data_IF_885071075915
#
_entry.id   IF_885071075915
#
_cell.length_a   1.000
_cell.length_b   1.000
_cell.length_c   1.000
_cell.angle_alpha   90.00
_cell.angle_beta   90.00
_cell.angle_gamma   90.00
#
_symmetry.space_group_name_H-M   'P 1'
#
loop_
_entity.id
_entity.type
_entity.pdbx_description
1 polymer ?
#
# COMPACT_ATOMS: atom_id res chain seq x y z
N UNK A 1 -20.54 30.30 25.63
CA UNK A 1 -20.55 31.67 24.23
C UNK A 1 -20.84 30.61 23.12
N UNK A 2 -21.77 30.73 22.83
CA UNK A 2 -22.02 29.70 20.82
C UNK A 2 -21.75 31.02 19.96
N UNK A 3 -21.03 30.47 19.29
CA UNK A 3 -21.12 30.54 17.19
C UNK A 3 -20.65 29.54 16.96
N UNK A 4 -21.17 28.21 16.07
CA UNK A 4 -22.19 28.11 15.20
C UNK A 4 -21.64 27.80 13.91
N UNK A 5 -22.19 26.58 13.40
CA UNK A 5 -21.92 26.17 12.17
C UNK A 5 -21.75 27.29 10.71
N UNK A 6 -21.41 26.53 9.50
CA UNK A 6 -21.81 26.91 8.23
C UNK A 6 -21.53 25.55 7.23
N UNK A 7 -22.45 25.71 6.76
CA UNK A 7 -22.77 24.53 5.56
C UNK A 7 -22.92 25.16 4.09
N UNK A 8 -22.32 24.86 3.18
CA UNK A 8 -22.50 25.25 1.60
C UNK A 8 -24.04 24.68 1.27
N UNK A 9 -24.64 25.57 0.78
CA UNK A 9 -25.88 25.09 -0.41
C UNK A 9 -25.95 25.63 -1.84
N UNK A 10 -26.24 25.29 -2.72
CA UNK A 10 -25.89 25.91 -3.89
C UNK A 10 -27.04 26.99 -4.32
N UNK A 11 -26.54 28.14 -5.17
CA UNK A 11 -27.02 28.95 -5.88
C UNK A 11 -27.62 29.05 -6.89
N UNK A 12 -28.80 28.91 -7.91
CA UNK A 12 -29.57 29.08 -8.89
C UNK A 12 -29.46 30.63 -9.30
N UNK A 13 -29.40 30.99 -10.39
CA UNK A 13 -30.02 32.15 -11.14
C UNK A 13 -29.73 31.78 -12.74
N UNK A 14 -30.86 31.58 -13.61
CA UNK A 14 -32.24 32.61 -13.69
C UNK A 14 -31.75 33.06 -14.99
N UNK A 15 -32.44 32.92 -16.55
CA UNK A 15 -32.60 33.46 -17.52
C UNK A 15 -33.70 34.66 -17.67
N UNK A 16 -33.98 35.68 -18.21
CA UNK A 16 -34.89 36.12 -18.71
C UNK A 16 -35.36 36.07 -20.29
N UNK A 17 -36.35 35.87 -20.47
CA UNK A 17 -36.97 36.12 -21.73
C UNK A 17 -37.55 37.61 -22.24
N UNK A 18 -37.38 38.19 -23.44
CA UNK A 18 -38.37 39.24 -24.00
C UNK A 18 -38.16 39.45 -25.44
N UNK A 19 -38.79 40.03 -26.31
CA UNK A 19 -39.57 40.15 -27.04
C UNK A 19 -39.83 40.57 -28.03
N UNK A 20 -40.69 40.86 -29.50
CA UNK A 20 -40.50 40.60 -30.49
C UNK A 20 -40.49 42.14 -31.25
N UNK A 21 -39.83 41.70 -32.54
CA UNK A 21 -40.61 42.68 -33.49
C UNK A 21 -39.80 43.31 -33.99
N UNK A 22 -39.11 43.22 -35.67
CA UNK A 22 -38.62 44.27 -36.92
C UNK A 22 -37.90 43.61 -37.58
N UNK A 23 -38.20 43.90 -39.19
CA UNK A 23 -38.05 44.20 -40.37
C UNK A 23 -37.05 43.04 -41.21
N UNK A 24 -37.51 42.86 -42.55
CA UNK A 24 -36.78 42.35 -43.19
C UNK A 24 -35.61 42.70 -43.68
N UNK A 25 -33.99 42.53 -44.11
CA UNK A 25 -33.44 42.09 -45.28
C UNK A 25 -32.79 41.24 -45.84
N UNK A 26 -33.35 40.81 -46.77
CA UNK A 26 -32.92 39.15 -47.67
C UNK A 26 -31.37 39.91 -48.04
N UNK A 27 -30.19 39.26 -47.16
CA UNK A 27 -29.44 38.82 -47.78
C UNK A 27 -29.21 36.90 -47.64
N UNK A 28 -28.70 36.87 -49.09
CA UNK A 28 -28.38 35.06 -49.09
C UNK A 28 -27.20 34.84 -48.54
N UNK A 29 -26.73 35.11 -47.02
CA UNK A 29 -25.26 34.05 -47.18
C UNK A 29 -25.35 33.07 -46.94
N UNK A 30 -25.04 32.23 -48.10
CA UNK A 30 -24.23 30.83 -47.91
C UNK A 30 -23.78 30.88 -47.22
N UNK A 31 -24.04 29.76 -46.01
CA UNK A 31 -23.11 29.72 -44.26
C UNK A 31 -22.57 28.32 -45.41
N UNK A 32 -21.86 27.91 -45.64
CA UNK A 32 -21.04 26.69 -46.31
C UNK A 32 -20.68 26.36 -44.77
N UNK A 33 -21.66 24.84 -44.06
CA UNK A 33 -20.91 24.91 -43.07
C UNK A 33 -19.39 23.92 -43.28
N UNK A 34 -18.42 25.04 -42.78
CA UNK A 34 -16.95 24.91 -42.35
C UNK A 34 -17.04 22.33 -42.26
N UNK A 35 -16.37 22.03 -42.63
CA UNK A 35 -16.30 20.30 -42.32
C UNK A 35 -15.94 20.42 -41.18
N UNK A 36 -17.11 19.71 -40.49
CA UNK A 36 -16.67 19.69 -38.79
C UNK A 36 -15.70 18.79 -39.21
N UNK A 37 -14.11 19.20 -38.05
CA UNK A 37 -13.33 18.39 -37.67
C UNK A 37 -13.18 17.34 -37.68
N UNK A 38 -13.09 16.50 -38.16
CA UNK A 38 -13.37 14.62 -37.87
C UNK A 38 -12.08 14.71 -36.96
N UNK A 39 -12.70 14.22 -35.61
CA UNK A 39 -12.01 13.67 -34.42
C UNK A 39 -11.31 13.03 -34.65
N UNK A 40 -10.22 13.09 -34.58
CA UNK A 40 -9.33 12.04 -35.02
C UNK A 40 -9.34 10.60 -34.27
N UNK A 41 -9.50 9.40 -35.02
CA UNK A 41 -9.79 8.04 -34.67
C UNK A 41 -8.86 7.47 -33.57
N UNK A 42 -9.32 7.54 -32.51
CA UNK A 42 -8.53 6.61 -31.25
C UNK A 42 -7.89 6.04 -32.07
N UNK A 43 -6.36 5.65 -30.73
CA UNK A 43 -5.65 4.55 -31.33
C UNK A 43 -5.92 3.45 -31.59
N UNK A 44 -5.34 2.41 -31.75
CA UNK A 44 -6.02 0.87 -32.14
C UNK A 44 -4.60 0.02 -32.18
N UNK A 45 -4.44 -1.04 -31.98
CA UNK A 45 -3.57 -1.76 -31.78
C UNK A 45 -3.68 -2.85 -33.26
N UNK A 46 -4.60 -2.57 -34.06
CA UNK A 46 -5.23 -3.34 -34.88
C UNK A 46 -4.82 -3.23 -35.96
N UNK A 47 -3.83 -2.34 -36.77
CA UNK A 47 -3.03 -1.51 -37.64
C UNK A 47 -1.41 -2.10 -37.35
N UNK A 48 -0.90 -2.23 -35.84
CA UNK A 48 0.37 -2.92 -35.86
C UNK A 48 1.03 -3.93 -36.36
N UNK A 49 2.61 -3.73 -37.41
CA UNK A 49 2.66 -4.99 -38.25
C UNK A 49 4.41 -5.03 -37.41
N UNK A 50 4.57 -4.43 -36.51
CA UNK A 50 6.13 -4.30 -36.08
C UNK A 50 6.21 -5.41 -34.89
N UNK A 51 5.44 -5.11 -34.23
CA UNK A 51 4.77 -6.73 -33.07
C UNK A 51 3.47 -7.25 -32.93
N UNK A 52 3.16 -8.24 -32.25
CA UNK A 52 2.40 -8.66 -32.02
C UNK A 52 1.39 -8.08 -31.27
N UNK A 53 -0.09 -7.98 -32.18
CA UNK A 53 -1.28 -7.17 -31.37
C UNK A 53 -1.04 -6.97 -29.91
N UNK A 54 -0.87 -8.47 -29.22
CA UNK A 54 -1.26 -8.92 -28.12
C UNK A 54 -0.07 -7.63 -26.93
N UNK A 55 1.04 -7.77 -27.55
CA UNK A 55 2.07 -6.73 -26.81
C UNK A 55 2.09 -5.13 -26.94
N UNK A 56 1.37 -4.58 -28.42
CA UNK A 56 0.75 -3.80 -28.01
C UNK A 56 -0.35 -2.96 -27.51
N UNK A 57 -1.23 -4.06 -26.98
CA UNK A 57 -2.78 -3.84 -25.96
C UNK A 57 -1.94 -4.04 -24.26
N UNK A 58 -0.99 -4.72 -24.29
CA UNK A 58 0.16 -4.92 -23.06
C UNK A 58 0.46 -3.11 -22.47
N UNK A 59 0.89 -2.94 -24.21
CA UNK A 59 1.51 -1.42 -23.70
C UNK A 59 0.52 -0.40 -23.67
N UNK A 60 -0.77 -0.60 -24.17
CA UNK A 60 -1.85 0.04 -23.78
C UNK A 60 -2.28 0.15 -22.82
N UNK A 61 -2.48 -1.09 -22.15
CA UNK A 61 -2.93 -1.39 -20.92
C UNK A 61 -2.13 -0.73 -19.58
N UNK A 62 -0.83 -0.62 -20.10
CA UNK A 62 -0.02 -0.30 -18.72
C UNK A 62 0.47 1.27 -19.03
N UNK A 63 -0.14 2.02 -20.38
CA UNK A 63 0.06 3.23 -20.06
C UNK A 63 -1.50 3.87 -19.43
N UNK A 64 -2.72 3.09 -19.92
CA UNK A 64 -3.68 3.79 -19.28
C UNK A 64 -3.77 3.80 -17.23
N UNK A 65 -3.78 2.17 -17.51
CA UNK A 65 -3.32 1.67 -16.21
C UNK A 65 -2.42 2.90 -15.11
N UNK A 66 -1.17 3.39 -15.78
CA UNK A 66 -0.13 4.32 -14.90
C UNK A 66 -0.39 5.76 -15.31
N UNK A 67 -1.90 6.04 -15.47
CA UNK A 67 -1.76 7.19 -16.16
C UNK A 67 -1.46 8.40 -16.95
N UNK A 68 -1.14 7.81 -17.99
CA UNK A 68 -0.88 8.35 -19.61
C UNK A 68 -1.44 9.11 -20.26
N UNK A 69 -2.64 9.29 -19.88
CA UNK A 69 -3.51 10.55 -20.24
C UNK A 69 -3.35 11.83 -19.59
N UNK A 70 -3.10 12.56 -21.19
CA UNK A 70 -2.49 14.07 -21.10
C UNK A 70 -3.49 14.98 -20.33
N UNK A 71 -4.47 14.99 -19.09
CA UNK A 71 -5.27 15.89 -19.29
C UNK A 71 -5.10 16.79 -17.30
N UNK A 72 -3.90 16.22 -16.97
CA UNK A 72 -3.80 17.07 -15.49
C UNK A 72 -2.53 17.34 -15.55
N UNK A 73 -1.84 18.17 -14.45
CA UNK A 73 -1.13 18.55 -14.62
C UNK A 73 0.26 17.69 -13.90
N UNK A 74 0.16 16.23 -13.74
CA UNK A 74 0.60 15.18 -12.88
C UNK A 74 1.08 13.49 -13.70
N UNK A 75 1.47 14.55 -15.11
CA UNK A 75 1.51 12.95 -16.48
C UNK A 75 2.76 12.30 -16.28
N UNK A 76 2.72 11.03 -17.32
CA UNK A 76 4.20 10.70 -17.66
C UNK A 76 5.36 11.94 -17.91
N UNK A 77 6.40 12.00 -17.71
CA UNK A 77 7.15 13.24 -18.15
C UNK A 77 7.53 13.28 -19.39
N UNK A 78 7.57 11.67 -19.78
CA UNK A 78 8.30 11.50 -21.45
C UNK A 78 6.96 10.51 -22.03
N UNK A 79 6.30 10.94 -22.94
CA UNK A 79 5.19 9.63 -23.56
C UNK A 79 4.96 9.61 -25.16
N UNK A 80 6.45 10.65 -25.08
CA UNK A 80 6.60 10.62 -27.04
C UNK A 80 6.11 9.25 -27.79
N UNK A 81 5.17 9.44 -28.57
CA UNK A 81 4.85 8.04 -29.29
C UNK A 81 3.80 7.25 -28.87
N UNK A 82 3.88 7.18 -27.51
CA UNK A 82 2.66 6.69 -26.85
C UNK A 82 1.37 7.17 -27.65
N UNK A 83 0.42 5.69 -27.84
CA UNK A 83 -0.89 6.02 -28.23
C UNK A 83 -1.24 7.09 -29.72
N UNK A 84 0.07 7.54 -30.44
CA UNK A 84 0.59 8.41 -31.31
C UNK A 84 1.01 8.02 -32.35
N UNK A 85 1.77 7.24 -32.70
CA UNK A 85 2.55 6.47 -33.47
C UNK A 85 2.46 4.66 -34.03
N UNK A 86 2.22 4.52 -34.64
CA UNK A 86 1.76 3.97 -35.00
C UNK A 86 2.71 2.08 -34.78
N UNK A 87 3.59 2.34 -34.24
CA UNK A 87 4.94 1.55 -34.06
C UNK A 87 4.93 1.34 -32.78
N UNK A 88 4.67 0.40 -32.11
CA UNK A 88 5.21 0.59 -30.51
C UNK A 88 6.70 0.39 -30.31
N UNK A 89 6.98 -0.16 -31.10
CA UNK A 89 8.97 0.18 -30.80
C UNK A 89 9.43 1.35 -31.30
N UNK A 90 8.84 2.62 -31.41
CA UNK A 90 9.00 3.80 -31.81
C UNK A 90 8.42 4.77 -30.54
N UNK A 91 7.99 4.04 -29.84
CA UNK A 91 7.26 4.83 -28.29
C UNK A 91 8.35 4.78 -27.23
N UNK A 92 8.87 6.37 -26.74
CA UNK A 92 9.51 6.52 -25.25
C UNK A 92 9.85 5.21 -24.71
N UNK A 93 10.67 4.56 -24.25
CA UNK A 93 11.35 3.85 -23.11
C UNK A 93 10.84 2.30 -24.13
N UNK A 94 10.16 2.25 -25.10
CA UNK A 94 10.15 0.75 -25.86
C UNK A 94 11.04 0.27 -26.60
N UNK A 95 11.60 -1.12 -26.16
CA UNK A 95 12.77 -1.17 -27.11
C UNK A 95 12.67 -2.64 -28.19
N UNK A 96 12.74 -2.77 -29.02
CA UNK A 96 12.36 -4.31 -30.09
C UNK A 96 13.47 -5.01 -30.93
N UNK A 97 13.85 -6.18 -30.60
CA UNK A 97 14.05 -7.23 -31.24
C UNK A 97 13.19 -8.14 -31.90
N UNK A 98 13.64 -8.22 -33.15
CA UNK A 98 12.86 -9.48 -34.10
C UNK A 98 11.52 -8.91 -34.39
N UNK A 99 10.75 -7.83 -34.22
CA UNK A 99 9.50 -7.85 -33.53
C UNK A 99 8.91 -8.06 -32.49
N UNK A 100 9.75 -8.19 -31.55
CA UNK A 100 9.16 -8.25 -30.06
C UNK A 100 9.57 -6.99 -29.65
N UNK A 101 9.10 -6.56 -28.12
CA UNK A 101 9.14 -5.89 -27.48
C UNK A 101 10.33 -6.50 -26.48
N UNK A 102 11.80 -6.51 -26.23
CA UNK A 102 12.57 -6.80 -25.21
C UNK A 102 12.72 -6.31 -24.48
N UNK A 103 12.63 -4.71 -24.22
CA UNK A 103 13.25 -3.95 -23.21
C UNK A 103 11.97 -2.47 -22.89
N UNK A 104 11.80 -2.30 -21.73
CA UNK A 104 10.64 -1.25 -21.44
C UNK A 104 11.74 -0.69 -20.19
N UNK A 105 11.66 0.67 -20.46
CA UNK A 105 12.78 1.80 -19.88
C UNK A 105 11.70 3.00 -19.38
N UNK A 106 11.34 2.99 -18.38
CA UNK A 106 10.27 4.22 -17.62
C UNK A 106 10.51 4.80 -16.28
N UNK A 107 11.92 4.85 -16.23
CA UNK A 107 12.22 4.94 -14.41
C UNK A 107 12.06 6.16 -14.88
N UNK A 108 11.68 7.13 -13.87
CA UNK A 108 11.61 8.36 -13.30
C UNK A 108 11.19 9.37 -14.00
N UNK A 109 9.55 8.61 -14.75
CA UNK A 109 8.86 9.01 -15.48
C UNK A 109 7.63 9.42 -15.02
N UNK A 110 7.40 9.50 -13.83
CA UNK A 110 6.08 9.93 -12.84
C UNK A 110 5.16 9.29 -13.15
N UNK A 111 5.29 8.07 -13.70
CA UNK A 111 4.27 6.77 -13.72
C UNK A 111 3.59 6.83 -12.57
N UNK A 112 1.89 6.59 -12.44
CA UNK A 112 1.19 6.57 -11.12
C UNK A 112 -0.25 5.60 -11.49
N UNK A 113 -0.03 4.33 -10.82
CA UNK A 113 -0.97 3.93 -11.05
C UNK A 113 -0.76 1.95 -10.33
N UNK A 114 -1.47 0.81 -11.10
CA UNK A 114 -1.20 -0.19 -10.94
C UNK A 114 -0.36 -0.91 -11.78
N UNK A 115 0.65 -1.90 -12.12
CA UNK A 115 0.57 -3.03 -13.03
C UNK A 115 -0.20 -3.84 -13.26
N UNK A 116 -0.26 -3.39 -14.68
CA UNK A 116 -1.80 -4.28 -15.11
C UNK A 116 -0.99 -6.18 -15.37
N UNK A 117 -1.97 -7.16 -15.58
CA UNK A 117 -2.25 -8.35 -15.33
C UNK A 117 -0.78 -8.44 -16.51
N UNK A 118 -1.87 -7.85 -18.38
CA UNK A 118 -1.26 -8.31 -19.46
C UNK A 118 -0.11 -8.22 -19.79
N UNK A 119 0.86 -7.36 -18.61
CA UNK A 119 2.30 -7.29 -19.09
C UNK A 119 2.77 -8.67 -19.53
N UNK A 120 2.02 -9.68 -19.06
CA UNK A 120 2.48 -10.90 -19.42
C UNK A 120 3.25 -11.68 -20.76
N UNK A 121 2.21 -10.80 -21.58
CA UNK A 121 1.92 -10.90 -22.91
C UNK A 121 3.14 -10.31 -23.64
N UNK A 122 3.90 -9.95 -23.22
CA UNK A 122 5.55 -9.50 -23.47
C UNK A 122 6.21 -10.29 -23.04
N UNK A 123 6.52 -11.66 -23.68
CA UNK A 123 6.78 -13.03 -23.53
C UNK A 123 8.39 -12.77 -24.05
N UNK A 124 9.09 -11.66 -24.90
CA UNK A 124 10.02 -11.68 -25.11
C UNK A 124 10.82 -10.70 -24.19
N UNK A 125 10.06 -9.81 -23.12
CA UNK A 125 10.93 -8.71 -22.49
C UNK A 125 12.08 -9.41 -21.53
N UNK A 126 13.14 -8.51 -21.95
CA UNK A 126 14.45 -8.99 -21.15
C UNK A 126 14.57 -8.18 -19.91
N UNK A 127 14.32 -6.67 -20.13
CA UNK A 127 13.98 -5.58 -18.96
C UNK A 127 13.47 -5.04 -18.84
N UNK A 128 13.10 -4.68 -17.47
CA UNK A 128 12.05 -3.87 -17.20
C UNK A 128 12.08 -2.88 -16.19
N UNK A 129 12.46 -1.75 -16.56
CA UNK A 129 13.15 -0.41 -15.62
C UNK A 129 11.82 0.79 -15.33
N UNK A 130 11.27 0.55 -13.52
CA UNK A 130 10.64 1.52 -13.44
C UNK A 130 10.20 1.61 -12.63
N UNK A 131 11.77 2.00 -12.37
CA UNK A 131 12.30 2.56 -10.29
C UNK A 131 11.88 4.30 -10.98
N UNK A 132 11.58 5.15 -9.51
CA UNK A 132 11.46 6.14 -9.23
C UNK A 132 10.16 6.52 -9.85
N UNK A 133 9.15 5.84 -9.74
CA UNK A 133 7.73 5.87 -10.06
C UNK A 133 7.02 6.27 -8.62
N UNK A 134 5.39 6.19 -8.97
CA UNK A 134 4.40 6.54 -8.21
C UNK A 134 3.23 5.11 -8.02
N UNK A 135 4.08 3.88 -8.60
CA UNK A 135 3.06 2.83 -9.09
C UNK A 135 3.03 2.30 -7.33
N UNK A 136 1.45 1.97 -7.38
CA UNK A 136 0.90 1.47 -5.90
C UNK A 136 0.30 -0.04 -6.15
N UNK A 137 0.05 -0.45 -5.84
CA UNK A 137 -0.73 -2.01 -5.33
C UNK A 137 0.70 -2.60 -5.06
N UNK A 138 -0.09 -4.35 -5.70
CA UNK A 138 0.70 -5.69 -5.71
C UNK A 138 1.47 -5.74 -6.87
N UNK A 139 2.69 -6.62 -6.84
CA UNK A 139 3.23 -6.66 -8.13
C UNK A 139 2.67 -7.74 -8.62
N UNK A 140 1.91 -7.94 -10.18
CA UNK A 140 1.32 -8.93 -10.38
C UNK A 140 2.36 -10.52 -10.69
N UNK A 141 1.48 -11.17 -10.17
CA UNK A 141 2.37 -12.93 -10.54
C UNK A 141 2.45 -13.17 -11.71
N UNK A 142 1.74 -12.49 -12.50
CA UNK A 142 1.54 -12.70 -13.61
C UNK A 142 3.14 -12.12 -14.50
N UNK A 143 3.61 -11.95 -14.10
CA UNK A 143 5.35 -10.73 -14.60
C UNK A 143 5.76 -12.24 -14.05
N UNK A 144 5.99 -13.61 -13.65
CA UNK A 144 6.55 -14.43 -13.59
C UNK A 144 6.56 -15.60 -14.81
N UNK A 145 5.22 -15.22 -15.71
CA UNK A 145 5.03 -16.09 -17.01
C UNK A 145 6.48 -15.26 -18.04
N UNK A 146 7.00 -14.34 -17.53
CA UNK A 146 7.90 -13.84 -18.49
C UNK A 146 9.41 -14.61 -18.48
N UNK A 147 9.67 -15.70 -19.01
CA UNK A 147 10.70 -16.61 -18.73
C UNK A 147 11.95 -16.03 -19.55
N UNK A 148 12.05 -14.95 -20.25
CA UNK A 148 13.27 -14.32 -21.18
C UNK A 148 13.68 -12.84 -19.58
N UNK A 149 12.90 -12.68 -19.01
CA UNK A 149 12.97 -11.34 -17.98
C UNK A 149 14.30 -11.97 -17.57
N UNK A 150 15.62 -10.85 -17.44
CA UNK A 150 16.88 -10.98 -17.13
C UNK A 150 17.18 -9.80 -16.11
N UNK A 151 16.19 -8.45 -15.85
CA UNK A 151 16.06 -7.43 -15.18
C UNK A 151 15.37 -6.95 -14.99
N UNK A 152 14.52 -7.04 -13.63
CA UNK A 152 13.24 -6.04 -12.78
C UNK A 152 13.52 -5.05 -12.10
N UNK A 153 13.77 -3.89 -12.55
CA UNK A 153 13.99 -2.65 -11.68
C UNK A 153 12.57 -2.21 -11.52
N UNK A 154 12.06 -2.62 -9.73
CA UNK A 154 11.13 -1.16 -9.31
C UNK A 154 11.11 -0.64 -8.14
N UNK A 155 12.30 -0.77 -7.91
CA UNK A 155 12.62 0.32 -6.80
C UNK A 155 12.39 1.98 -6.95
N UNK A 156 11.77 2.53 -5.36
CA UNK A 156 11.65 3.56 -5.31
C UNK A 156 10.29 3.31 -5.93
N UNK A 157 9.10 3.15 -5.34
CA UNK A 157 7.87 3.24 -5.72
C UNK A 157 6.84 2.97 -4.47
N UNK A 158 5.68 2.85 -4.52
CA UNK A 158 4.76 2.68 -3.54
C UNK A 158 3.90 1.14 -3.62
N UNK A 159 4.58 0.39 -4.46
CA UNK A 159 4.42 -1.04 -4.57
C UNK A 159 4.22 -1.78 -3.08
N UNK A 160 2.86 -2.47 -3.20
CA UNK A 160 2.84 -2.89 -1.43
C UNK A 160 2.29 -4.33 -1.79
N UNK A 161 2.26 -5.37 -0.53
CA UNK A 161 1.76 -6.78 -0.52
C UNK A 161 2.75 -7.60 -0.80
N UNK A 162 2.58 -8.76 -1.05
CA UNK A 162 3.97 -9.68 -0.88
C UNK A 162 5.00 -9.81 -2.22
N UNK A 163 5.65 -10.31 -2.14
CA UNK A 163 6.44 -10.58 -3.18
C UNK A 163 5.87 -11.92 -3.86
N UNK A 164 5.34 -11.39 -4.81
CA UNK A 164 5.00 -13.19 -5.77
C UNK A 164 5.83 -14.18 -5.86
N UNK A 165 5.50 -15.44 -5.28
CA UNK A 165 6.70 -16.37 -5.47
C UNK A 165 6.49 -17.01 -6.91
N UNK A 166 5.57 -16.83 -8.39
CA UNK A 166 5.68 -17.12 -9.48
C UNK A 166 7.06 -16.16 -10.50
N UNK A 167 7.51 -14.84 -9.66
CA UNK A 167 8.80 -14.35 -9.55
C UNK A 167 10.20 -15.39 -9.82
N UNK A 168 10.18 -16.27 -9.62
CA UNK A 168 11.01 -17.60 -9.01
C UNK A 168 10.99 -18.63 -10.27
N UNK A 169 9.81 -18.55 -11.27
CA UNK A 169 9.75 -18.95 -12.48
C UNK A 169 11.02 -18.59 -13.22
N UNK A 170 11.54 -17.49 -13.18
CA UNK A 170 12.35 -16.17 -14.40
C UNK A 170 13.71 -16.61 -14.42
N UNK A 171 13.70 -17.86 -14.71
CA UNK A 171 15.00 -18.84 -14.74
C UNK A 171 16.52 -18.07 -15.33
N UNK A 172 16.03 -17.15 -15.95
CA UNK A 172 16.99 -15.84 -16.92
C UNK A 172 17.51 -14.40 -16.09
N UNK A 173 16.45 -14.85 -15.02
CA UNK A 173 16.85 -13.62 -13.89
C UNK A 173 17.97 -13.52 -13.08
N UNK A 174 18.71 -12.25 -13.19
CA UNK A 174 20.27 -11.48 -12.86
C UNK A 174 19.90 -10.37 -12.13
N UNK A 175 19.23 -9.67 -12.19
CA UNK A 175 18.62 -8.51 -11.39
C UNK A 175 17.41 -8.19 -10.93
N UNK A 176 16.97 -8.01 -9.82
CA UNK A 176 15.94 -8.02 -9.19
C UNK A 176 15.63 -7.02 -7.63
N UNK A 177 15.06 -6.12 -8.48
CA UNK A 177 15.37 -4.45 -7.57
C UNK A 177 14.07 -4.17 -6.84
N UNK A 178 14.06 -4.41 -5.87
CA UNK A 178 12.37 -3.90 -5.54
C UNK A 178 12.27 -3.38 -3.87
N UNK A 179 14.25 -2.40 -3.43
CA UNK A 179 13.78 -1.63 -2.43
C UNK A 179 13.27 -0.63 -2.61
N UNK A 180 12.90 0.19 -1.05
CA UNK A 180 11.88 1.48 -0.91
C UNK A 180 10.57 1.43 -1.39
N UNK A 181 9.60 0.23 -1.30
CA UNK A 181 8.86 0.18 -1.53
C UNK A 181 7.70 0.39 -0.22
N UNK A 182 6.46 -0.36 0.08
CA UNK A 182 5.93 -1.08 1.20
C UNK A 182 6.12 -2.71 0.89
N UNK A 183 6.53 -3.29 0.44
CA UNK A 183 6.20 -4.90 0.16
C UNK A 183 6.71 -5.04 1.77
N UNK A 184 5.65 -6.42 1.80
CA UNK A 184 5.61 -6.71 3.37
C UNK A 184 5.32 -8.80 3.01
N UNK A 185 5.49 -9.03 4.57
CA UNK A 185 5.10 -10.99 4.30
C UNK A 185 6.85 -11.33 3.91
N UNK A 186 6.90 -12.75 3.73
CA UNK A 186 8.22 -13.57 3.80
C UNK A 186 8.54 -13.62 2.50
N UNK A 187 9.73 -12.83 2.45
CA UNK A 187 10.55 -13.77 0.65
C UNK A 187 10.54 -15.00 0.49
N UNK A 188 9.93 -15.19 -0.95
CA UNK A 188 9.76 -16.31 -1.23
C UNK A 188 10.72 -17.46 -1.14
N UNK A 189 10.62 -18.68 -1.47
CA UNK A 189 11.96 -19.60 -1.10
C UNK A 189 12.26 -19.94 -2.41
N UNK A 190 10.57 -19.86 -3.37
CA UNK A 190 11.15 -19.94 -4.93
C UNK A 190 12.35 -18.97 -5.15
N UNK A 191 12.19 -17.83 -4.88
CA UNK A 191 13.61 -17.21 -5.57
C UNK A 191 14.83 -17.65 -5.27
N UNK A 192 15.31 -18.39 -4.63
CA UNK A 192 15.85 -19.60 -3.94
C UNK A 192 16.84 -19.98 -4.70
N UNK A 193 16.08 -20.84 -5.64
CA UNK A 193 16.20 -21.10 -7.25
C UNK A 193 16.82 -20.93 -8.46
N UNK A 194 16.65 -19.53 -8.22
CA UNK A 194 17.10 -18.37 -8.77
C UNK A 194 18.61 -18.28 -9.19
N UNK A 195 19.81 -19.25 -8.13
CA UNK A 195 20.78 -19.02 -7.66
C UNK A 195 21.57 -17.58 -7.95
N UNK A 196 22.41 -17.48 -8.11
CA UNK A 196 22.95 -15.82 -8.12
C UNK A 196 22.35 -15.13 -8.56
N UNK A 197 21.85 -14.05 -8.00
CA UNK A 197 20.92 -13.21 -8.20
C UNK A 197 21.08 -12.03 -7.47
N UNK A 198 21.13 -10.78 -8.06
CA UNK A 198 21.57 -9.18 -7.46
C UNK A 198 20.36 -9.09 -7.05
N UNK A 199 20.44 -9.02 -5.47
CA UNK A 199 18.84 -8.45 -5.44
C UNK A 199 19.15 -7.48 -4.34
N UNK A 200 18.12 -6.07 -4.14
CA UNK A 200 17.75 -5.68 -3.52
C UNK A 200 16.81 -5.45 -2.83
N UNK A 201 16.49 -5.67 -1.42
CA UNK A 201 14.91 -5.66 -0.89
C UNK A 201 15.16 -4.56 0.46
N UNK A 202 16.18 -3.42 0.24
CA UNK A 202 16.15 -2.35 1.45
C UNK A 202 14.76 -1.69 1.49
N UNK A 203 14.44 -1.30 2.75
CA UNK A 203 13.66 0.05 3.25
C UNK A 203 12.36 -1.23 2.93
N UNK A 204 11.80 -1.88 3.09
CA UNK A 204 10.32 -2.51 2.59
C UNK A 204 10.32 -3.29 4.07
N UNK A 205 8.94 -4.32 4.30
CA UNK A 205 9.00 -4.53 5.71
C UNK A 205 8.70 -6.04 5.15
N UNK A 206 9.52 -6.34 4.89
CA UNK A 206 9.79 -7.94 4.19
C UNK A 206 10.72 -8.91 5.74
N UNK A 207 10.00 -10.53 5.45
CA UNK A 207 10.22 -10.85 6.46
C UNK A 207 11.04 -12.10 5.94
N UNK A 208 12.06 -13.21 6.71
CA UNK A 208 12.77 -14.49 6.45
C UNK A 208 12.64 -15.46 7.66
N UNK A 209 11.71 -16.53 7.36
CA UNK A 209 11.87 -17.00 8.82
C UNK A 209 12.72 -18.97 7.90
N UNK A 210 12.20 -18.79 6.68
CA UNK A 210 12.67 -20.21 5.80
C UNK A 210 14.52 -20.23 5.81
N UNK A 211 14.98 -20.67 6.29
CA UNK A 211 16.02 -21.65 6.35
C UNK A 211 17.41 -21.31 5.00
N UNK A 212 16.69 -21.69 4.01
CA UNK A 212 17.60 -21.44 3.08
C UNK A 212 17.17 -20.12 2.29
N UNK A 213 15.85 -19.80 2.75
CA UNK A 213 16.19 -17.94 1.87
C UNK A 213 17.19 -17.14 3.08
N UNK A 214 16.90 -17.11 4.65
CA UNK A 214 17.96 -16.72 4.85
C UNK A 214 19.79 -17.15 4.58
N UNK A 215 20.13 -18.35 4.16
CA UNK A 215 21.32 -18.54 3.60
C UNK A 215 21.82 -17.72 2.67
N UNK A 216 20.76 -17.66 1.50
CA UNK A 216 20.48 -17.43 0.42
C UNK A 216 20.52 -15.80 0.32
N UNK A 217 19.50 -15.08 1.38
CA UNK A 217 20.02 -13.51 1.89
C UNK A 217 21.24 -13.21 2.15
N UNK A 218 21.91 -14.00 3.43
CA UNK A 218 22.81 -13.83 3.75
C UNK A 218 24.39 -13.55 2.46
N UNK A 219 23.72 -14.57 1.24
CA UNK A 219 24.91 -14.34 0.46
C UNK A 219 25.06 -13.70 -0.62
N UNK A 220 23.82 -12.96 -0.97
CA UNK A 220 23.56 -12.16 -1.92
C UNK A 220 23.08 -10.75 -1.49
N UNK A 221 22.41 -10.54 -0.19
CA UNK A 221 22.38 -9.14 0.31
C UNK A 221 22.54 -9.45 2.13
N UNK A 222 23.77 -8.90 2.58
CA UNK A 222 23.62 -9.32 4.29
C UNK A 222 23.18 -8.49 4.92
N UNK A 223 23.24 -6.88 4.62
CA UNK A 223 22.28 -6.10 5.56
C UNK A 223 20.85 -5.85 5.05
N UNK A 224 20.61 -6.81 4.12
CA UNK A 224 18.72 -6.10 4.00
C UNK A 224 17.90 -6.72 5.03
N UNK A 225 18.10 -6.91 5.92
CA UNK A 225 17.31 -7.00 7.70
C UNK A 225 17.42 -5.80 8.43
N UNK A 226 18.85 -4.62 7.99
CA UNK A 226 18.98 -3.43 8.95
C UNK A 226 18.09 -1.91 8.34
N UNK A 227 17.57 -2.57 7.52
CA UNK A 227 16.15 -1.67 6.76
C UNK A 227 14.78 -1.98 6.54
N UNK A 228 14.30 -3.37 7.52
CA UNK A 228 13.09 -3.70 7.05
C UNK A 228 12.03 -3.23 8.47
N UNK A 229 10.94 -2.47 8.56
CA UNK A 229 9.86 -2.42 9.76
C UNK A 229 9.24 -3.42 9.86
N UNK A 230 9.15 -4.39 9.92
CA UNK A 230 8.67 -5.62 10.92
C UNK A 230 8.34 -5.34 12.19
N UNK A 231 7.27 -6.52 12.45
CA UNK A 231 7.09 -6.47 13.93
C UNK A 231 8.05 -6.97 14.59
N UNK A 232 7.84 -5.88 16.37
CA UNK A 232 9.24 -6.87 17.36
C UNK A 232 8.64 -7.54 17.60
N UNK A 233 9.83 -8.52 17.91
CA UNK A 233 10.01 -10.19 18.51
C UNK A 233 9.61 -9.91 20.76
N UNK A 234 9.54 -11.31 20.72
CA UNK A 234 9.55 -12.08 22.37
C UNK A 234 8.34 -11.09 22.97
N UNK A 235 7.28 -10.57 22.66
CA UNK A 235 6.50 -9.86 23.19
C UNK A 235 6.01 -10.79 24.68
N UNK A 236 6.53 -10.40 25.55
CA UNK A 236 6.08 -10.73 27.03
C UNK A 236 5.25 -9.78 27.98
N UNK A 237 4.72 -10.50 29.00
CA UNK A 237 3.89 -9.54 30.09
C UNK A 237 5.01 -9.66 31.36
N UNK A 238 5.43 -8.26 31.82
CA UNK A 238 6.01 -8.23 32.94
C UNK A 238 5.38 -7.81 34.54
N UNK A 239 4.34 -7.05 34.16
CA UNK A 239 3.32 -6.80 35.28
C UNK A 239 1.72 -6.80 35.13
N UNK A 240 0.85 -7.19 35.78
CA UNK A 240 -0.54 -7.02 35.51
C UNK A 240 -1.31 -6.39 36.60
N UNK A 241 -1.88 -5.48 36.61
CA UNK A 241 -2.76 -4.75 37.52
C UNK A 241 -4.35 -5.35 37.48
N UNK A 242 -5.09 -4.75 37.45
CA UNK A 242 -6.32 -4.33 37.49
C UNK A 242 -6.68 -3.39 37.02
N UNK A 243 -5.88 -2.45 35.95
CA UNK A 243 -6.14 -1.36 35.41
C UNK A 243 -5.15 -1.17 34.22
N UNK A 244 -3.92 -1.83 34.48
CA UNK A 244 -2.64 -1.82 33.69
C UNK A 244 -2.14 -3.44 33.24
N UNK A 245 -1.59 -3.48 32.19
CA UNK A 245 -0.20 -4.42 31.72
C UNK A 245 1.09 -3.63 31.13
N UNK A 246 2.15 -4.07 31.85
CA UNK A 246 3.22 -3.52 31.28
C UNK A 246 3.63 -5.08 30.52
N UNK A 247 3.93 -4.27 29.62
CA UNK A 247 4.77 -5.32 28.46
C UNK A 247 6.52 -5.02 28.26
N UNK A 248 6.80 -5.91 27.48
CA UNK A 248 8.42 -6.27 26.76
C UNK A 248 8.17 -6.68 25.58
N UNK A 249 9.40 -6.34 24.83
CA UNK A 249 9.89 -7.16 23.84
C UNK A 249 11.20 -7.09 23.55
N UNK A 250 11.67 -7.26 22.32
CA UNK A 250 12.69 -7.16 21.57
C UNK A 250 12.59 -6.38 20.57
N UNK A 251 13.08 -5.67 20.26
CA UNK A 251 13.24 -4.18 19.53
C UNK A 251 13.82 -4.75 18.31
N UNK A 252 13.20 -3.83 17.25
CA UNK A 252 13.28 -4.50 15.72
C UNK A 252 14.90 -4.26 15.51
N UNK A 253 15.35 -4.59 14.62
CA UNK A 253 17.25 -4.33 13.90
C UNK A 253 17.27 -3.11 13.44
N UNK A 254 15.84 -2.66 12.73
CA UNK A 254 15.79 -1.07 12.04
C UNK A 254 15.55 -0.34 13.28
N UNK A 255 16.52 0.03 14.10
CA UNK A 255 16.00 1.16 15.25
C UNK A 255 16.38 2.31 14.34
N UNK A 256 17.03 2.99 13.60
CA UNK A 256 17.23 4.37 12.99
C UNK A 256 16.42 4.79 12.01
N UNK A 257 16.56 6.07 11.66
CA UNK A 257 15.35 7.65 10.91
C UNK A 257 14.28 7.18 11.95
N UNK A 258 13.30 7.79 12.25
CA UNK A 258 12.19 7.97 13.00
C UNK A 258 10.69 7.32 12.29
N UNK A 259 10.27 6.78 13.64
CA UNK A 259 9.01 5.90 14.01
C UNK A 259 9.00 5.75 15.55
N UNK A 260 8.34 4.69 15.54
CA UNK A 260 7.51 4.23 16.64
C UNK A 260 6.71 2.53 16.90
N UNK A 261 7.00 2.03 17.98
CA UNK A 261 5.86 1.20 18.18
C UNK A 261 4.63 1.55 18.27
N UNK A 262 3.44 1.09 18.01
CA UNK A 262 1.99 0.84 18.38
C UNK A 262 1.69 -0.53 19.44
N UNK A 263 1.41 -0.60 20.27
CA UNK A 263 0.91 -1.73 21.24
C UNK A 263 -0.92 -1.79 20.39
N UNK A 264 -1.17 -2.42 19.86
CA UNK A 264 -2.77 -2.89 19.67
C UNK A 264 -3.66 -3.67 20.81
N UNK A 265 -4.72 -3.29 20.69
CA UNK A 265 -5.55 -4.13 21.77
C UNK A 265 -6.56 -4.99 20.83
N UNK A 266 -7.33 -6.00 21.56
CA UNK A 266 -8.21 -6.77 21.24
C UNK A 266 -9.46 -7.98 22.11
N UNK A 267 -10.12 -7.59 21.38
CA UNK A 267 -11.33 -8.28 22.29
C UNK A 267 -12.06 -9.34 22.26
N UNK A 268 -12.25 -9.39 21.33
CA UNK A 268 -12.66 -10.79 20.88
C UNK A 268 -11.67 -12.31 20.16
N UNK A 269 -10.95 -11.59 19.52
CA UNK A 269 -9.61 -12.56 19.07
C UNK A 269 -8.31 -11.76 18.40
N UNK A 270 -7.34 -12.91 18.29
CA UNK A 270 -6.04 -12.14 17.79
C UNK A 270 -5.66 -11.67 16.24
N UNK A 271 -7.29 -10.70 16.90
CA UNK A 271 -7.53 -9.92 14.86
C UNK A 271 -8.00 -8.82 15.36
N UNK A 272 -7.72 -7.78 14.58
CA UNK A 272 -9.19 -6.82 14.89
C UNK A 272 -8.18 -5.71 15.96
N UNK A 273 -6.75 -5.78 15.67
CA UNK A 273 -6.32 -4.54 16.99
C UNK A 273 -6.54 -3.40 16.51
N UNK A 274 -6.47 -2.44 17.64
CA UNK A 274 -6.88 -1.47 17.89
C UNK A 274 -5.49 -0.33 18.72
N UNK A 275 -4.97 0.66 18.32
CA UNK A 275 -3.80 1.40 18.48
C UNK A 275 -4.30 1.69 20.34
N UNK A 276 -3.34 1.64 21.00
CA UNK A 276 -4.09 2.04 22.18
C UNK A 276 -2.60 2.41 23.18
N UNK A 277 -1.62 2.10 22.95
CA UNK A 277 -0.77 3.12 23.33
C UNK A 277 0.27 2.60 22.57
N UNK A 278 1.43 3.84 22.32
CA UNK A 278 2.11 3.89 21.46
C UNK A 278 3.75 4.94 22.32
N UNK A 279 5.18 3.78 21.65
CA UNK A 279 6.04 4.47 22.22
C UNK A 279 6.57 5.73 21.86
N UNK A 280 7.54 6.26 22.36
CA UNK A 280 8.90 7.69 21.57
C UNK A 280 9.39 7.24 20.58
N UNK A 281 9.67 6.00 20.40
CA UNK A 281 10.64 5.58 19.00
C UNK A 281 10.75 4.28 18.81
N UNK A 282 11.81 3.61 18.20
CA UNK A 282 11.60 2.60 18.00
C UNK A 282 12.65 2.06 18.29
N UNK A 283 13.22 2.50 19.47
CA UNK A 283 14.39 1.80 20.61
C UNK A 283 14.26 1.32 21.67
N UNK A 284 12.85 1.86 22.01
CA UNK A 284 12.07 1.42 23.39
C UNK A 284 11.65 -0.08 23.22
N UNK A 285 11.95 -0.68 24.38
CA UNK A 285 11.77 -2.29 24.64
C UNK A 285 10.64 -2.33 25.35
N UNK A 286 9.66 -1.34 25.87
CA UNK A 286 8.25 -1.95 27.05
C UNK A 286 7.63 -0.60 27.13
N UNK A 287 6.60 -0.74 27.41
CA UNK A 287 4.88 0.13 27.47
C UNK A 287 4.11 -0.23 28.86
N UNK A 288 3.56 0.40 29.48
CA UNK A 288 2.57 0.31 30.02
C UNK A 288 1.66 0.88 29.25
N UNK A 289 0.75 -0.38 28.86
CA UNK A 289 -0.70 -0.26 28.63
C UNK A 289 -1.59 0.31 29.99
N UNK A 290 -2.44 1.29 30.08
CA UNK A 290 -3.28 1.65 31.13
C UNK A 290 -5.04 1.60 30.58
N UNK A 291 -5.75 1.93 31.95
CA UNK A 291 -6.92 2.00 31.64
C UNK A 291 -7.68 1.25 31.00
N UNK A 292 -7.52 -0.01 31.58
CA UNK A 292 -7.80 -1.40 31.33
C UNK A 292 -9.37 -1.96 31.72
N UNK A 293 -9.98 -2.48 31.19
CA UNK A 293 -11.51 -3.00 32.38
C UNK A 293 -10.45 -3.93 33.12
N UNK A 294 -11.16 -4.04 34.26
CA UNK A 294 -10.79 -4.99 35.69
C UNK A 294 -11.25 -6.52 35.35
N UNK A 295 -10.54 -7.48 35.54
CA UNK A 295 -11.57 -8.84 35.34
C UNK A 295 -11.48 -9.50 33.73
N UNK A 296 -10.84 -8.92 32.58
CA UNK A 296 -11.27 -8.63 31.19
C UNK A 296 -9.72 -9.25 30.53
N UNK A 297 -10.31 -10.26 29.49
CA UNK A 297 -9.08 -10.90 28.80
C UNK A 297 -8.85 -10.11 27.67
N UNK A 298 -8.01 -9.95 27.09
CA UNK A 298 -7.55 -8.74 25.88
C UNK A 298 -6.05 -9.82 25.43
N UNK A 299 -6.42 -9.36 23.80
CA UNK A 299 -4.94 -9.75 23.29
C UNK A 299 -4.27 -8.32 22.75
N UNK A 300 -2.96 -8.57 22.94
CA UNK A 300 -1.92 -7.62 23.12
C UNK A 300 -1.10 -8.08 22.12
N UNK A 301 -0.70 -7.27 20.98
CA UNK A 301 0.12 -7.33 19.91
C UNK A 301 1.14 -5.83 19.75
N UNK A 302 2.15 -5.96 18.51
CA UNK A 302 3.00 -4.94 18.91
C UNK A 302 3.39 -4.86 16.88
N UNK A 303 2.99 -3.50 16.29
CA UNK A 303 3.21 -3.26 15.35
C UNK A 303 4.35 -2.09 15.54
N UNK A 304 5.39 -1.84 14.40
CA UNK A 304 5.97 -0.83 14.28
C UNK A 304 5.82 -0.31 12.95
N UNK A 305 6.04 1.00 13.47
CA UNK A 305 5.89 2.18 12.28
C UNK A 305 7.21 3.44 11.89
N UNK A 306 7.78 2.90 10.61
CA UNK A 306 8.68 3.70 10.24
C UNK A 306 8.31 4.75 9.16
N UNK A 307 8.39 6.54 9.83
CA UNK A 307 8.13 7.32 8.97
C UNK A 307 8.97 7.59 7.78
N UNK A 308 8.26 8.54 6.53
CA UNK A 308 9.06 8.74 5.11
C UNK A 308 10.34 9.48 5.91
N UNK A 309 11.05 9.40 5.48
CA UNK A 309 12.55 9.83 5.23
C UNK A 309 13.39 10.15 3.89
N UNK A 310 14.27 10.75 3.65
CA UNK A 310 14.91 10.33 2.62
C UNK A 310 15.54 9.15 1.75
N UNK A 311 15.58 7.91 2.25
CA UNK A 311 15.78 7.14 2.00
C UNK A 311 14.53 6.32 1.71
N UNK A 312 13.44 6.48 2.22
CA UNK A 312 12.40 5.82 1.63
C UNK A 312 10.96 6.60 1.95
N UNK A 313 10.44 7.12 0.64
CA UNK A 313 9.32 8.04 0.45
C UNK A 313 7.89 7.84 1.47
N UNK A 314 7.78 6.51 1.16
CA UNK A 314 6.83 5.97 2.19
C UNK A 314 6.87 5.64 3.56
N UNK A 315 5.80 6.41 4.30
CA UNK A 315 5.53 5.75 5.76
C UNK A 315 5.00 3.90 5.98
N UNK A 316 6.08 3.19 6.17
CA UNK A 316 5.91 1.95 6.48
C UNK A 316 5.44 1.44 8.15
N UNK A 317 4.17 0.64 7.62
CA UNK A 317 3.58 0.32 9.10
C UNK A 317 3.12 -1.28 8.78
N UNK A 318 4.38 -1.87 9.81
CA UNK A 318 4.02 -3.44 10.08
C UNK A 318 2.88 -3.81 10.71
N UNK A 319 2.47 -5.34 9.76
CA UNK A 319 1.60 -5.77 10.56
C UNK A 319 1.61 -5.57 12.28
N UNK A 320 0.37 -6.21 13.10
CA UNK A 320 0.72 -6.32 14.11
C UNK A 320 1.47 -7.78 14.01
N UNK A 321 2.66 -8.13 15.06
CA UNK A 321 3.13 -9.57 15.51
C UNK A 321 2.33 -10.57 16.40
N UNK A 322 3.43 -11.36 16.40
CA UNK A 322 2.14 -12.55 17.61
C UNK A 322 2.44 -11.55 18.88
N UNK A 323 0.95 -12.05 19.22
CA UNK A 323 0.05 -11.58 20.22
C UNK A 323 0.70 -12.12 21.51
N UNK A 324 0.10 -11.09 22.72
CA UNK A 324 -0.09 -12.61 24.02
C UNK A 324 -1.25 -11.97 24.34
N UNK A 325 -1.94 -13.28 24.85
CA UNK A 325 -3.08 -13.02 25.93
C UNK A 325 -3.00 -12.49 27.06
N UNK A 326 -3.70 -11.76 27.69
CA UNK A 326 -3.62 -11.28 29.44
C UNK A 326 -5.02 -11.19 29.81
N UNK A 327 -5.28 -11.33 30.86
CA UNK A 327 -6.44 -11.49 32.01
C UNK A 327 -5.88 -10.05 32.92
N UNK A 328 -6.26 -9.14 32.99
CA UNK A 328 -6.52 -8.27 34.43
C UNK A 328 -7.11 -8.57 35.75
N UNK A 329 -6.78 -8.32 36.75
CA UNK A 329 -6.66 -8.65 37.73
C UNK A 329 -8.30 -7.66 38.17
N UNK A 330 -9.15 -8.79 38.83
CA UNK A 330 -10.10 -8.56 39.66
C UNK A 330 -10.65 -7.24 39.88
N UNK A 331 -11.32 -6.56 39.86
CA UNK A 331 -11.63 -5.02 40.75
C UNK A 331 -11.97 -4.86 41.54
N UNK A 332 -12.68 -3.97 42.54
CA UNK A 332 -13.50 -3.77 43.56
C UNK A 332 -14.49 -4.75 43.45
N UNK A 333 -14.33 -5.69 44.00
CA UNK A 333 -16.00 -6.40 44.60
C UNK A 333 -17.04 -5.93 45.29
N UNK A 334 -18.45 -6.06 45.02
CA UNK A 334 -19.83 -5.66 45.66
C UNK A 334 -19.59 -5.49 47.39
N UNK A 335 -18.92 -7.04 47.76
CA UNK A 335 -18.31 -6.84 49.14
C UNK A 335 -17.86 -5.87 49.93
N UNK A 336 -16.65 -4.82 49.12
CA UNK A 336 -16.01 -3.91 49.83
C UNK A 336 -17.07 -2.70 49.13
N UNK A 337 -17.79 -2.47 48.37
CA UNK A 337 -18.94 -0.95 48.24
C UNK A 337 -19.47 -0.90 49.16
N UNK A 338 -19.61 -0.18 50.30
CA UNK A 338 -20.39 0.18 51.53
C UNK A 338 -21.26 1.23 51.54
N UNK A 339 -21.45 1.76 49.89
CA UNK A 339 -22.51 2.95 49.27
C UNK A 339 -23.69 2.76 49.40
N UNK A 340 -23.88 1.65 48.77
CA UNK A 340 -25.65 0.69 48.25
C UNK A 340 -25.20 -0.60 48.57
N UNK A 341 -26.83 -0.88 48.23
CA UNK A 341 -26.99 -1.88 49.08
C UNK A 341 -26.36 -3.25 48.02
N UNK A 342 -25.78 -4.39 48.93
CA UNK A 342 -24.51 -5.56 48.10
C UNK A 342 -25.33 -5.81 46.63
N UNK A 343 -27.04 -6.23 46.99
CA UNK A 343 -27.97 -6.25 45.60
C UNK A 343 -27.83 -5.36 44.62
N UNK A 344 -27.57 -4.37 44.56
CA UNK A 344 -27.66 -2.91 43.89
C UNK A 344 -26.52 -3.13 43.15
N UNK A 345 -25.38 -3.26 43.68
CA UNK A 345 -24.14 -3.11 42.97
C UNK A 345 -23.73 -4.28 42.41
N UNK A 346 -24.03 -5.78 42.55
CA UNK A 346 -24.47 -7.22 41.58
C UNK A 346 -25.07 -6.83 40.35
N UNK A 347 -26.32 -6.10 40.70
CA UNK A 347 -26.82 -6.13 39.65
C UNK A 347 -26.28 -4.95 38.50
N UNK A 348 -26.04 -3.99 39.14
CA UNK A 348 -24.99 -2.91 38.12
C UNK A 348 -23.83 -3.90 37.50
N UNK A 349 -22.77 -4.59 38.04
CA UNK A 349 -22.13 -5.49 37.56
C UNK A 349 -22.64 -5.99 36.65
N UNK A 350 -23.64 -6.87 36.70
CA UNK A 350 -23.78 -7.55 35.75
C UNK A 350 -24.73 -7.12 34.50
N UNK A 351 -25.11 -5.98 34.84
CA UNK A 351 -25.77 -5.02 33.28
C UNK A 351 -24.35 -4.57 33.02
N UNK A 352 -22.91 -4.11 33.06
CA UNK A 352 -22.00 -3.44 32.52
C UNK A 352 -21.69 -5.06 32.27
N UNK A 353 -21.41 -6.14 32.26
CA UNK A 353 -21.11 -7.54 31.91
C UNK A 353 -21.85 -7.73 30.95
N UNK A 354 -22.83 -8.04 31.08
CA UNK A 354 -23.82 -8.08 30.16
C UNK A 354 -23.90 -7.64 28.57
N UNK A 355 -23.65 -6.08 28.78
CA UNK A 355 -23.79 -4.83 27.85
C UNK A 355 -22.28 -4.54 27.36
N UNK A 356 -21.23 -5.37 27.65
CA UNK A 356 -19.78 -5.36 27.62
C UNK A 356 -19.48 -3.71 27.39
N UNK A 357 -19.51 -2.92 28.52
CA UNK A 357 -19.74 -1.89 29.37
C UNK A 357 -18.30 -1.35 29.14
N UNK A 358 -17.30 -2.33 28.89
CA UNK A 358 -15.73 -2.21 28.51
C UNK A 358 -15.58 -1.03 27.22
N UNK A 359 -16.85 -1.48 26.29
CA UNK A 359 -16.64 -0.78 25.38
C UNK A 359 -17.36 0.17 24.92
N UNK A 360 -18.28 0.95 26.31
CA UNK A 360 -19.31 2.20 25.89
C UNK A 360 -17.97 3.36 25.87
N UNK A 361 -18.76 4.17 25.24
CA UNK A 361 -18.48 5.37 24.87
C UNK A 361 -17.52 6.66 26.10
N UNK A 362 -18.23 5.93 27.50
CA UNK A 362 -17.58 6.36 28.70
C UNK A 362 -17.71 5.45 29.97
N UNK A 363 -17.21 4.97 29.95
CA UNK A 363 -16.73 4.03 30.60
C UNK A 363 -15.73 4.28 31.99
N UNK A 364 -15.07 5.14 31.88
CA UNK A 364 -13.99 5.97 33.10
C UNK A 364 -15.02 5.66 34.40
N UNK A 365 -14.41 5.09 35.75
CA UNK A 365 -15.25 5.24 36.86
C UNK A 365 -16.80 5.05 36.95
N UNK A 366 -17.45 4.04 35.88
CA UNK A 366 -17.98 3.02 35.71
C UNK A 366 -18.26 2.51 37.42
#
# INVERSE_FOLDING_TARGET
MKISRNQFTPSRLLWPCLGAIGLLFLTTLFFNPAPAATAAEPFSCDNVTTSPQTECEALVSLYESTGGYADYSWDWVQDDGWLTAADPCTWYGVGCANGHVTNLSLSNNNLRGSLPTDLNDLTALESFFASGNRLYGEIPAALGELTQLQKLYLQSNWLSGEIPAALGNLSNLIDLYLSRNQLEGEIPAALVNLGTLNVSFSYNMLEASDAAVLAWLAANTPAWANTQTVPPTNLQILNVTNSTVLLSWDPILYTADDGRYIVGIAFASEEGYEGRAVTVDKSTSSLLVTDLPPGKTFYLAVQTITWSHDDQQNTLESRFGEGVTVTTLPGLTCDQITDIPQSECEALYAFYDSTQGWQWYSYTDW
#
